data_IF_368644807773
#
_entry.id   IF_368644807773
#
_cell.length_a   1.000
_cell.length_b   1.000
_cell.length_c   1.000
_cell.angle_alpha   90.00
_cell.angle_beta   90.00
_cell.angle_gamma   90.00
#
_symmetry.space_group_name_H-M   'P 1'
#
loop_
_entity.id
_entity.type
_entity.pdbx_description
1 polymer ?
#
# COMPACT_ATOMS: atom_id res chain seq x y z
N UNK A 1 -3.28 -14.01 9.31
CA UNK A 1 -3.58 -12.42 8.64
C UNK A 1 -5.06 -12.50 8.75
N UNK A 2 -5.46 -11.17 10.32
CA UNK A 2 -6.41 -10.69 10.61
C UNK A 2 -6.83 -9.83 9.04
N UNK A 3 -8.07 -9.31 9.05
CA UNK A 3 -8.99 -8.81 7.73
C UNK A 3 -8.46 -7.77 8.02
N UNK A 4 -8.17 -6.97 9.36
CA UNK A 4 -7.76 -5.62 9.55
C UNK A 4 -6.90 -5.45 9.05
N UNK A 5 -5.73 -6.23 8.74
CA UNK A 5 -4.39 -5.90 8.26
C UNK A 5 -4.44 -5.88 6.82
N UNK A 6 -5.18 -7.14 6.41
CA UNK A 6 -5.82 -7.11 4.97
C UNK A 6 -6.06 -5.60 4.72
N UNK A 7 -6.76 -5.01 5.36
CA UNK A 7 -7.47 -3.72 4.91
C UNK A 7 -6.57 -2.59 4.67
N UNK A 8 -5.25 -3.00 5.81
CA UNK A 8 -3.95 -1.60 6.27
C UNK A 8 -2.97 -1.74 4.65
N UNK A 9 -3.01 -3.49 4.22
CA UNK A 9 -2.21 -3.46 3.04
C UNK A 9 -2.92 -2.64 1.97
N UNK A 10 -4.17 -2.91 1.50
CA UNK A 10 -4.60 -2.53 0.55
C UNK A 10 -4.96 -1.40 0.40
N UNK A 11 -5.06 -0.41 1.71
CA UNK A 11 -4.88 1.02 1.74
C UNK A 11 -3.33 1.59 1.60
N UNK A 12 -2.39 0.50 1.98
CA UNK A 12 -1.31 1.15 1.26
C UNK A 12 -0.85 0.57 -0.13
N UNK A 13 -1.43 0.01 -1.00
CA UNK A 13 -1.69 -0.65 -2.19
C UNK A 13 -2.16 0.51 -2.77
N UNK A 14 -3.31 1.30 -2.33
CA UNK A 14 -4.23 2.50 -2.84
C UNK A 14 -3.50 3.48 -3.12
N UNK A 15 -2.74 3.79 -1.61
CA UNK A 15 -2.20 5.18 -1.33
C UNK A 15 -0.96 4.79 -2.42
N UNK A 16 -0.48 4.19 -3.04
CA UNK A 16 0.86 4.01 -4.08
C UNK A 16 0.28 4.15 -5.18
N UNK A 17 -1.17 3.89 -5.55
CA UNK A 17 -1.80 3.97 -7.00
C UNK A 17 -2.37 5.78 -6.75
N UNK A 18 -2.35 6.25 -5.54
CA UNK A 18 -3.08 7.91 -5.82
C UNK A 18 -1.63 8.65 -6.32
N UNK A 19 -0.59 7.86 -5.47
CA UNK A 19 0.79 8.75 -6.19
C UNK A 19 0.82 9.02 -7.28
N UNK A 20 0.86 7.49 -8.02
CA UNK A 20 1.23 7.69 -9.49
C UNK A 20 0.18 8.29 -10.05
N UNK A 21 -0.86 8.18 -9.80
CA UNK A 21 -2.13 9.34 -10.47
C UNK A 21 -1.62 10.72 -10.67
N UNK A 22 -1.20 11.50 -9.30
CA UNK A 22 -0.77 12.42 -9.60
C UNK A 22 0.64 12.60 -9.97
N UNK A 23 1.39 11.74 -10.48
CA UNK A 23 2.73 12.14 -10.78
C UNK A 23 2.30 12.27 -12.17
N UNK A 24 1.20 11.23 -12.64
CA UNK A 24 1.17 10.94 -14.19
C UNK A 24 0.16 12.53 -14.61
N UNK A 25 -1.02 13.05 -13.77
CA UNK A 25 -1.42 14.41 -13.86
C UNK A 25 -1.20 15.01 -13.77
N UNK A 26 0.22 15.53 -13.48
CA UNK A 26 1.02 16.71 -12.77
C UNK A 26 1.80 16.65 -14.09
N UNK A 27 2.22 15.45 -14.71
CA UNK A 27 2.98 15.42 -16.06
C UNK A 27 2.39 15.39 -17.54
N UNK A 28 0.76 15.03 -17.48
CA UNK A 28 0.09 15.60 -18.52
C UNK A 28 -0.92 17.01 -18.37
N UNK A 29 -0.52 17.62 -17.40
CA UNK A 29 -1.32 18.94 -16.89
C UNK A 29 -1.46 19.78 -18.07
N UNK A 30 -2.67 20.04 -18.89
CA UNK A 30 -2.73 21.20 -19.87
C UNK A 30 -3.62 22.72 -19.08
N UNK A 31 -4.59 22.33 -17.86
CA UNK A 31 -4.50 23.67 -17.18
C UNK A 31 -4.34 23.45 -15.57
N UNK A 32 -4.32 25.00 -15.35
CA UNK A 32 -3.81 25.09 -14.09
C UNK A 32 -4.89 24.06 -12.76
N UNK A 33 -6.19 24.65 -13.28
CA UNK A 33 -6.99 23.49 -12.32
C UNK A 33 -6.80 21.76 -12.00
N UNK A 34 -6.20 21.41 -13.08
CA UNK A 34 -5.62 20.00 -13.00
C UNK A 34 -4.40 19.35 -12.22
N UNK A 35 -3.65 21.06 -12.12
CA UNK A 35 -2.47 21.01 -11.10
C UNK A 35 -3.01 20.69 -9.70
N UNK A 36 -4.03 21.73 -9.40
CA UNK A 36 -4.74 21.79 -7.82
C UNK A 36 -5.22 20.33 -7.64
N UNK A 37 -6.16 19.94 -8.64
CA UNK A 37 -6.38 18.85 -7.96
C UNK A 37 -5.42 17.41 -8.22
N UNK A 38 -4.51 16.96 -9.01
CA UNK A 38 -3.30 16.38 -8.68
C UNK A 38 -2.25 16.35 -7.63
N UNK A 39 -2.50 18.12 -7.37
CA UNK A 39 -1.28 18.21 -5.48
C UNK A 39 -2.26 17.72 -4.61
N UNK A 40 -3.51 18.04 -4.59
CA UNK A 40 -4.24 17.61 -3.50
C UNK A 40 -4.50 15.95 -2.99
N UNK A 41 -4.49 15.22 -4.53
CA UNK A 41 -4.78 14.08 -4.71
C UNK A 41 -3.64 13.44 -4.00
N UNK A 42 -2.39 13.91 -4.47
CA UNK A 42 -0.68 13.97 -4.01
C UNK A 42 -0.73 13.66 -1.94
N UNK A 43 -1.03 15.36 -1.70
CA UNK A 43 -1.30 15.36 0.09
C UNK A 43 -1.69 13.98 0.61
N UNK A 44 -3.39 14.14 0.29
CA UNK A 44 -3.98 13.14 0.47
C UNK A 44 -3.57 11.69 0.78
N UNK A 45 -2.81 11.25 -0.61
CA UNK A 45 -2.26 10.30 -0.42
C UNK A 45 -1.15 9.50 0.89
N UNK A 46 -0.30 10.83 0.65
CA UNK A 46 0.61 10.56 1.95
C UNK A 46 0.38 10.91 3.58
N UNK A 47 -0.53 12.15 3.64
CA UNK A 47 -1.65 11.46 4.78
C UNK A 47 -2.42 10.64 5.11
N UNK A 48 -2.52 9.43 3.95
CA UNK A 48 -3.43 8.50 4.37
C UNK A 48 -2.13 7.25 4.34
N UNK A 49 -0.96 7.38 4.21
CA UNK A 49 -0.21 6.39 4.04
C UNK A 49 0.71 6.75 5.67
N UNK A 50 0.83 7.89 6.07
CA UNK A 50 1.39 7.93 7.33
C UNK A 50 0.27 7.28 8.48
N UNK A 51 -0.71 7.95 7.75
CA UNK A 51 -1.36 6.66 9.08
C UNK A 51 -1.79 5.76 9.17
N UNK A 52 -2.18 5.10 7.64
CA UNK A 52 -1.77 4.26 8.08
C UNK A 52 -0.55 2.63 8.20
N UNK A 53 0.75 3.71 8.06
CA UNK A 53 1.81 3.14 8.90
C UNK A 53 1.73 2.82 10.11
N UNK A 54 1.16 4.55 10.76
CA UNK A 54 0.92 3.82 12.14
C UNK A 54 0.20 3.11 12.42
N UNK A 55 -0.99 2.73 12.29
CA UNK A 55 -1.37 1.47 12.46
C UNK A 55 -1.08 0.12 12.12
N UNK A 56 -0.17 -0.04 11.08
CA UNK A 56 0.42 -1.30 10.81
C UNK A 56 1.78 -1.42 12.11
N UNK A 57 2.31 -0.32 12.28
CA UNK A 57 3.37 0.02 13.27
C UNK A 57 2.65 -0.45 14.75
N UNK A 58 1.26 0.07 14.82
CA UNK A 58 0.62 -0.42 16.20
C UNK A 58 0.19 -2.01 16.05
N UNK A 59 -0.35 -2.20 15.06
CA UNK A 59 -0.72 -3.92 14.88
C UNK A 59 0.60 -4.56 15.08
N UNK A 60 1.88 -4.63 14.82
CA UNK A 60 3.02 -4.79 14.85
C UNK A 60 4.02 -4.87 16.53
N UNK A 61 3.70 -3.73 17.15
CA UNK A 61 3.65 -3.08 18.84
C UNK A 61 2.89 -4.69 19.44
N UNK A 62 1.37 -4.72 19.19
CA UNK A 62 0.02 -5.44 19.68
C UNK A 62 0.93 -7.06 19.43
N UNK A 63 1.66 -7.18 19.04
CA UNK A 63 2.25 -8.46 18.09
C UNK A 63 1.03 -9.39 17.57
N UNK A 64 0.03 -8.80 17.36
CA UNK A 64 -1.16 -9.10 16.20
C UNK A 64 -0.46 -8.97 14.07
N UNK A 65 0.56 -8.57 14.23
CA UNK A 65 0.86 -8.74 12.37
C UNK A 65 1.68 -10.35 12.61
N UNK A 66 0.76 -11.12 12.37
CA UNK A 66 1.54 -12.29 11.76
C UNK A 66 2.16 -12.01 10.01
N UNK A 67 3.35 -11.80 9.85
CA UNK A 67 4.27 -12.52 9.10
C UNK A 67 4.01 -13.33 8.48
N UNK A 68 2.83 -13.51 7.02
CA UNK A 68 2.71 -14.81 6.43
C UNK A 68 4.35 -15.11 5.89
N UNK A 69 4.81 -16.70 7.13
CA UNK A 69 6.00 -17.29 6.40
C UNK A 69 5.50 -18.28 5.58
N UNK A 70 5.47 -17.99 4.37
CA UNK A 70 5.39 -18.43 3.12
C UNK A 70 6.62 -18.94 2.49
N UNK A 71 7.37 -19.25 3.28
CA UNK A 71 7.93 -20.11 2.88
C UNK A 71 8.38 -21.95 2.88
N UNK A 72 8.58 -22.27 2.08
CA UNK A 72 8.63 -23.79 2.07
C UNK A 72 7.53 -25.20 1.21
N UNK A 73 6.60 -24.89 0.56
CA UNK A 73 6.01 -25.58 -0.05
C UNK A 73 6.22 -25.82 -1.87
N UNK A 74 7.29 -25.51 -2.28
CA UNK A 74 7.56 -25.50 -3.34
C UNK A 74 8.61 -26.36 -3.66
N UNK A 75 9.33 -27.18 -2.87
CA UNK A 75 10.69 -27.93 -3.00
C UNK A 75 10.03 -29.84 -2.56
N UNK A 76 8.67 -29.92 -2.62
CA UNK A 76 7.91 -31.61 -2.69
C UNK A 76 7.88 -32.71 -3.65
N UNK A 77 8.31 -32.05 -4.76
CA UNK A 77 8.04 -33.08 -6.24
C UNK A 77 8.80 -33.76 -7.07
N UNK A 78 10.45 -33.09 -6.57
CA UNK A 78 11.63 -33.93 -7.27
C UNK A 78 12.05 -34.58 -6.77
N UNK A 79 11.36 -36.24 -5.75
CA UNK A 79 11.91 -37.31 -5.52
C UNK A 79 10.78 -38.23 -5.33
N UNK A 80 10.16 -38.56 -6.83
CA UNK A 80 10.18 -39.96 -7.21
C UNK A 80 9.57 -40.02 -8.64
N UNK A 81 10.48 -41.08 -9.17
CA UNK A 81 10.60 -41.91 -10.51
C UNK A 81 11.72 -40.97 -11.34
#
# INVERSE_FOLDING_TARGET
>A
MKECDRAIMRTLELVEEMIRLADHGDAVREDDGCGILYSVVRDAAFKIQKLAEAEKQAHIRKGWWQELESKEEGYKWKRRC
#
